data_IF_972579224033
#
_entry.id   IF_972579224033
#
_cell.length_a   1.000
_cell.length_b   1.000
_cell.length_c   1.000
_cell.angle_alpha   90.00
_cell.angle_beta   90.00
_cell.angle_gamma   90.00
#
_symmetry.space_group_name_H-M   'P 1'
#
loop_
_entity.id
_entity.type
_entity.pdbx_description
1 polymer ?
#
# COMPACT_ATOMS: atom_id res chain seq x y z
N UNK A 1 -49.51 -56.41 21.87
CA UNK A 1 -48.34 -55.60 21.49
C UNK A 1 -47.80 -56.08 20.40
N UNK A 2 -47.74 -55.32 19.76
CA UNK A 2 -47.14 -55.40 18.90
C UNK A 2 -46.28 -54.05 18.19
N UNK A 3 -44.72 -53.88 18.42
CA UNK A 3 -43.65 -53.19 18.40
C UNK A 3 -43.70 -52.65 16.67
N UNK A 4 -43.78 -52.35 15.96
CA UNK A 4 -43.81 -51.49 14.62
C UNK A 4 -42.14 -51.11 14.28
N UNK A 5 -41.24 -51.65 13.98
CA UNK A 5 -40.31 -51.32 13.66
C UNK A 5 -40.37 -50.23 12.27
N UNK A 6 -39.67 -49.22 12.20
CA UNK A 6 -39.43 -48.29 11.52
C UNK A 6 -37.82 -48.62 11.17
N UNK A 7 -38.07 -49.09 10.05
CA UNK A 7 -36.79 -49.46 8.96
C UNK A 7 -36.44 -47.74 8.35
N UNK A 8 -35.49 -47.41 8.39
CA UNK A 8 -35.46 -46.14 8.19
C UNK A 8 -34.85 -46.17 6.75
N UNK A 9 -35.58 -45.27 5.63
CA UNK A 9 -35.64 -45.55 3.96
C UNK A 9 -34.18 -44.65 3.54
N UNK A 10 -33.70 -45.70 2.91
CA UNK A 10 -32.82 -45.23 1.79
C UNK A 10 -32.83 -43.90 1.44
N UNK A 11 -31.86 -43.13 1.71
CA UNK A 11 -31.36 -41.57 0.89
C UNK A 11 -31.53 -41.74 -0.56
N UNK A 12 -32.69 -41.58 -1.27
CA UNK A 12 -32.14 -42.13 -3.02
C UNK A 12 -31.20 -41.41 -3.07
N UNK A 13 -30.36 -41.55 -4.35
CA UNK A 13 -28.83 -41.86 -4.74
C UNK A 13 -28.87 -40.33 -5.50
N UNK A 14 -30.31 -40.20 -6.30
CA UNK A 14 -30.37 -38.48 -6.74
C UNK A 14 -30.74 -37.30 -6.08
N UNK A 15 -31.33 -38.05 -4.76
CA UNK A 15 -30.97 -36.40 -3.68
C UNK A 15 -29.51 -35.91 -2.98
N UNK A 16 -28.73 -37.09 -3.00
CA UNK A 16 -27.58 -37.06 -2.22
C UNK A 16 -26.36 -36.37 -4.04
N UNK A 17 -26.69 -36.69 -4.96
CA UNK A 17 -25.92 -35.74 -5.89
C UNK A 17 -26.79 -34.81 -6.17
N UNK A 18 -28.06 -34.14 -6.36
CA UNK A 18 -28.74 -32.89 -5.99
C UNK A 18 -27.95 -31.88 -5.40
N UNK A 19 -27.43 -32.54 -4.11
CA UNK A 19 -26.99 -31.84 -3.05
C UNK A 19 -25.49 -31.83 -3.36
N UNK A 20 -24.95 -32.85 -3.72
CA UNK A 20 -23.52 -32.42 -4.09
C UNK A 20 -22.97 -31.63 -5.03
N UNK A 21 -24.31 -31.57 -6.23
CA UNK A 21 -24.06 -30.21 -6.70
C UNK A 21 -24.42 -28.79 -6.74
N UNK A 22 -25.29 -28.76 -5.47
CA UNK A 22 -25.64 -27.71 -4.49
C UNK A 22 -24.18 -27.26 -4.18
N UNK A 23 -23.53 -27.82 -3.83
CA UNK A 23 -22.15 -27.73 -3.14
C UNK A 23 -20.69 -27.07 -4.24
N UNK A 24 -20.97 -27.91 -5.39
CA UNK A 24 -20.21 -27.98 -6.58
C UNK A 24 -20.34 -27.08 -7.25
N UNK A 25 -21.03 -25.94 -7.70
CA UNK A 25 -21.01 -24.55 -8.34
C UNK A 25 -20.27 -24.15 -7.53
N UNK A 26 -18.92 -23.98 -8.15
CA UNK A 26 -18.06 -23.13 -7.67
C UNK A 26 -19.15 -21.55 -7.64
N UNK A 27 -18.64 -20.77 -6.30
CA UNK A 27 -18.95 -19.35 -6.38
C UNK A 27 -17.83 -19.11 -7.41
N UNK A 28 -18.33 -18.57 -8.70
CA UNK A 28 -17.31 -17.46 -9.26
C UNK A 28 -17.82 -16.21 -8.20
N UNK A 29 -16.98 -16.29 -7.02
CA UNK A 29 -16.81 -14.92 -6.79
C UNK A 29 -16.11 -14.32 -7.90
N UNK A 30 -16.49 -13.30 -8.69
CA UNK A 30 -16.05 -12.68 -9.65
C UNK A 30 -14.87 -12.56 -8.65
N UNK A 31 -13.14 -12.47 -8.76
CA UNK A 31 -12.35 -12.32 -8.07
C UNK A 31 -12.01 -10.63 -8.38
N UNK A 32 -13.00 -9.89 -7.67
CA UNK A 32 -13.02 -8.81 -7.59
C UNK A 32 -11.19 -8.06 -7.61
N UNK A 33 -10.29 -7.98 -8.18
CA UNK A 33 -8.99 -7.45 -8.63
C UNK A 33 -8.52 -6.65 -7.70
N UNK A 34 -8.39 -7.26 -6.06
CA UNK A 34 -7.81 -6.68 -5.00
C UNK A 34 -6.71 -5.90 -5.26
N UNK A 35 -6.39 -4.59 -5.21
CA UNK A 35 -5.24 -3.95 -4.96
C UNK A 35 -4.56 -4.01 -3.90
N UNK A 36 -3.20 -4.87 -3.17
CA UNK A 36 -3.14 -4.61 -1.54
C UNK A 36 -2.05 -3.11 -2.28
N UNK A 37 -2.40 -2.14 -0.99
CA UNK A 37 -1.14 -1.49 -0.61
C UNK A 37 -0.76 -1.13 1.01
N UNK A 38 0.02 -0.80 1.01
CA UNK A 38 0.78 -0.54 2.29
C UNK A 38 0.03 1.21 2.59
N UNK A 39 -0.34 1.44 3.47
CA UNK A 39 -0.76 2.31 4.39
C UNK A 39 -0.26 3.20 5.05
N UNK A 40 0.29 4.53 5.10
CA UNK A 40 1.01 5.63 5.48
C UNK A 40 0.21 6.76 6.03
N UNK A 41 0.50 6.96 7.05
CA UNK A 41 0.59 8.62 7.13
C UNK A 41 1.60 9.36 7.74
N UNK A 42 1.30 10.77 6.53
CA UNK A 42 2.47 11.83 6.32
C UNK A 42 1.61 12.83 7.23
N UNK A 43 2.02 13.38 8.16
CA UNK A 43 1.33 14.53 9.09
C UNK A 43 -0.02 14.24 9.59
N UNK A 44 -1.01 15.09 8.51
CA UNK A 44 -2.70 14.73 8.76
C UNK A 44 -3.00 14.08 7.53
N UNK A 45 -2.42 13.26 6.88
CA UNK A 45 -2.90 12.69 5.52
C UNK A 45 -2.33 11.29 5.62
N UNK A 46 -3.21 10.74 5.14
CA UNK A 46 -3.72 8.99 4.85
C UNK A 46 -3.04 9.23 3.04
N UNK A 47 -1.64 8.17 2.74
CA UNK A 47 -1.10 7.51 1.97
C UNK A 47 -1.10 6.06 1.43
N UNK A 48 -1.57 5.71 0.09
CA UNK A 48 -1.64 4.72 -0.26
C UNK A 48 -0.11 4.03 -1.23
N UNK A 49 0.56 3.61 -0.63
CA UNK A 49 1.83 2.89 -1.79
C UNK A 49 1.07 1.69 -2.45
N UNK A 50 1.54 1.09 -3.64
CA UNK A 50 0.97 0.14 -4.14
C UNK A 50 2.13 -1.04 -3.27
N UNK A 51 1.82 -2.53 -2.75
CA UNK A 51 2.09 -3.15 -2.22
C UNK A 51 3.16 -3.87 -3.06
N UNK A 52 2.90 -4.13 -4.44
CA UNK A 52 3.88 -4.47 -5.70
C UNK A 52 5.02 -3.55 -5.52
N UNK A 53 5.16 -2.40 -5.37
CA UNK A 53 5.94 -1.40 -5.61
C UNK A 53 7.08 -1.06 -4.47
N UNK A 54 6.59 -1.36 -2.81
CA UNK A 54 7.25 -1.43 -2.01
C UNK A 54 8.04 -2.72 -1.69
N UNK A 55 9.17 -2.29 -1.78
CA UNK A 55 10.54 -3.50 -1.50
C UNK A 55 10.60 -3.63 0.33
N UNK A 56 10.13 -2.97 0.73
CA UNK A 56 10.04 -3.06 2.62
C UNK A 56 9.52 -1.69 3.30
N UNK A 57 9.21 -2.18 4.67
CA UNK A 57 8.99 -0.65 5.65
C UNK A 57 9.89 -1.64 6.72
N UNK A 58 10.53 -0.34 7.41
CA UNK A 58 11.66 -0.44 8.47
C UNK A 58 11.10 0.27 9.11
N UNK A 59 11.99 0.45 10.06
CA UNK A 59 12.30 1.61 11.31
C UNK A 59 12.81 2.70 10.76
N UNK A 60 12.53 4.23 11.09
CA UNK A 60 12.87 5.04 10.87
C UNK A 60 15.04 5.18 10.94
N UNK A 61 15.26 5.39 10.38
CA UNK A 61 17.15 5.65 10.47
C UNK A 61 17.66 6.73 10.04
N UNK A 62 18.63 7.32 10.67
CA UNK A 62 19.42 8.73 10.29
C UNK A 62 20.25 8.54 8.74
N UNK A 63 19.98 9.11 7.76
CA UNK A 63 20.26 9.74 6.51
C UNK A 63 21.64 10.15 6.89
N UNK A 64 22.87 9.35 6.45
CA UNK A 64 24.05 10.43 6.73
C UNK A 64 24.12 11.47 5.10
N UNK A 65 24.45 12.14 5.40
CA UNK A 65 24.47 13.70 4.34
C UNK A 65 25.15 13.76 3.34
N UNK A 66 25.12 13.55 2.01
CA UNK A 66 25.73 13.46 1.08
C UNK A 66 26.82 14.79 -0.05
N UNK A 67 28.05 14.81 0.42
CA UNK A 67 28.89 15.93 0.43
C UNK A 67 28.71 16.86 -0.84
N UNK A 68 28.59 18.03 -1.50
CA UNK A 68 28.25 18.69 -2.96
C UNK A 68 27.01 18.31 -3.13
N UNK A 69 25.67 17.11 -2.55
CA UNK A 69 24.50 17.69 -3.17
C UNK A 69 23.78 18.40 -2.45
N UNK A 70 22.78 19.44 -2.66
CA UNK A 70 22.50 20.72 -2.12
C UNK A 70 20.73 20.53 -2.47
N UNK A 71 20.57 19.65 -3.59
CA UNK A 71 19.04 19.48 -3.14
C UNK A 71 18.27 19.15 -2.06
N UNK A 72 17.30 20.39 -2.02
CA UNK A 72 16.83 20.27 -0.44
C UNK A 72 16.07 18.91 0.25
N UNK A 73 15.15 18.07 -0.95
CA UNK A 73 14.24 16.74 -1.05
C UNK A 73 15.35 15.90 -1.06
N UNK A 74 16.42 15.82 -0.93
CA UNK A 74 17.83 14.08 -0.94
C UNK A 74 18.43 15.18 0.82
N UNK A 75 17.59 14.21 1.70
CA UNK A 75 18.07 13.93 2.68
C UNK A 75 19.59 13.45 3.05
N UNK A 76 20.01 12.19 2.33
CA UNK A 76 21.28 11.39 2.29
C UNK A 76 20.80 9.94 1.37
N UNK A 77 21.97 9.10 2.35
CA UNK A 77 22.39 7.50 2.03
C UNK A 77 21.86 7.08 3.60
N UNK A 78 21.23 5.79 3.44
CA UNK A 78 20.91 5.33 4.53
C UNK A 78 21.18 3.55 3.97
N UNK A 79 21.92 2.89 4.71
CA UNK A 79 22.12 0.98 4.86
C UNK A 79 20.51 0.74 5.79
N UNK A 80 19.70 0.50 4.89
CA UNK A 80 18.92 -0.20 5.37
C UNK A 80 18.45 -1.92 4.94
N UNK A 81 19.31 -2.46 6.15
CA UNK A 81 19.22 -3.87 5.91
C UNK A 81 20.25 -4.38 5.19
N UNK A 82 21.61 -3.70 4.83
CA UNK A 82 22.92 -3.83 4.03
C UNK A 82 22.62 -3.38 2.83
N UNK A 83 21.62 -2.98 2.02
CA UNK A 83 21.41 -1.99 0.77
C UNK A 83 21.40 -1.10 1.20
N UNK A 84 21.69 0.15 0.31
CA UNK A 84 22.22 1.66 0.19
C UNK A 84 20.94 2.22 -0.58
N UNK A 85 20.37 2.52 0.43
CA UNK A 85 18.91 3.79 0.05
C UNK A 85 19.50 5.13 0.01
N UNK A 86 18.54 5.84 -1.16
CA UNK A 86 18.61 7.33 -0.65
C UNK A 86 17.44 7.84 -0.33
N UNK A 87 17.66 8.59 0.91
CA UNK A 87 16.63 8.77 1.41
C UNK A 87 15.94 10.05 1.50
N UNK A 88 15.07 10.27 0.65
CA UNK A 88 14.28 11.28 0.49
C UNK A 88 12.76 12.36 1.13
N UNK A 89 12.97 13.27 1.16
CA UNK A 89 11.70 14.07 1.59
C UNK A 89 10.49 13.80 0.78
N UNK A 90 9.58 12.92 1.31
CA UNK A 90 8.85 13.25 0.42
C UNK A 90 7.46 14.45 0.33
N UNK A 91 7.23 15.00 1.87
CA UNK A 91 6.78 16.37 1.14
C UNK A 91 7.77 17.63 0.24
N UNK A 92 8.97 17.62 0.65
CA UNK A 92 9.46 18.36 -0.40
C UNK A 92 10.03 17.52 -2.23
N UNK A 93 9.34 16.49 -2.42
CA UNK A 93 9.01 16.37 -3.84
C UNK A 93 7.89 16.52 -4.30
N UNK A 94 6.79 16.35 -2.99
CA UNK A 94 5.23 16.46 -3.56
C UNK A 94 4.81 18.09 -3.77
N UNK A 95 5.81 18.92 -2.58
CA UNK A 95 6.03 20.47 -2.74
C UNK A 95 4.66 20.94 -1.93
N UNK A 96 4.51 19.97 -0.77
CA UNK A 96 3.87 20.30 0.91
C UNK A 96 4.98 20.51 1.67
N UNK A 97 3.99 21.25 2.98
CA UNK A 97 4.89 21.83 4.55
C UNK A 97 4.64 20.54 5.04
N UNK A 98 5.75 19.73 5.57
CA UNK A 98 5.95 18.40 6.45
C UNK A 98 7.20 18.42 6.91
N UNK A 99 6.97 17.89 7.99
CA UNK A 99 8.71 17.16 8.60
C UNK A 99 8.11 16.39 9.42
N UNK A 100 9.21 15.21 9.21
CA UNK A 100 9.08 14.60 10.02
C UNK A 100 9.51 14.48 11.41
N UNK A 101 7.89 14.43 12.23
CA UNK A 101 8.49 14.28 13.71
C UNK A 101 9.59 13.46 14.36
N UNK A 102 9.55 12.37 13.56
CA UNK A 102 10.62 11.03 14.18
C UNK A 102 9.66 10.69 15.61
N UNK A 103 10.49 9.56 16.09
CA UNK A 103 9.59 8.95 17.19
C UNK A 103 9.43 7.25 16.98
N UNK A 104 9.02 6.52 17.95
CA UNK A 104 8.71 4.88 18.03
C UNK A 104 7.85 4.61 16.58
N UNK A 105 7.20 5.95 16.20
CA UNK A 105 6.25 5.14 15.30
C UNK A 105 6.53 5.18 14.11
N UNK A 106 7.78 6.37 13.72
CA UNK A 106 8.45 6.28 12.17
C UNK A 106 8.90 5.55 12.08
N UNK A 107 8.39 4.89 9.86
CA UNK A 107 8.94 4.04 9.47
C UNK A 107 9.97 4.45 8.19
N UNK A 108 10.49 4.24 7.61
CA UNK A 108 10.93 4.07 6.12
C UNK A 108 9.99 3.07 5.14
N UNK A 109 9.81 3.52 4.22
CA UNK A 109 8.76 3.05 3.12
C UNK A 109 10.03 3.11 1.73
N UNK A 110 10.32 2.01 1.73
CA UNK A 110 11.27 1.90 0.43
C UNK A 110 10.87 1.01 -0.73
N UNK A 111 11.20 1.80 -1.72
CA UNK A 111 10.22 1.94 -3.48
C UNK A 111 11.74 1.78 -3.96
N UNK A 112 11.41 1.31 -5.30
CA UNK A 112 12.34 1.02 -6.30
C UNK A 112 13.00 -0.70 -6.59
N UNK A 113 14.25 -0.82 -7.20
CA UNK A 113 14.40 -1.95 -6.91
C UNK A 113 15.48 -2.15 -6.75
N UNK A 114 15.80 -3.40 -6.58
CA UNK A 114 17.50 -4.13 -5.61
C UNK A 114 18.86 -2.87 -6.48
N UNK A 115 19.02 -2.20 -5.65
CA UNK A 115 20.58 -1.24 -6.11
C UNK A 115 20.65 0.23 -6.72
N UNK A 116 18.81 0.33 -6.72
CA UNK A 116 18.72 1.32 -7.12
C UNK A 116 17.29 1.86 -6.24
N UNK A 117 17.20 1.62 -4.95
CA UNK A 117 15.85 1.73 -3.53
C UNK A 117 16.16 3.28 -3.20
N UNK A 118 15.06 3.81 -3.01
CA UNK A 118 14.50 5.20 -2.82
C UNK A 118 13.87 4.64 -1.04
N UNK A 119 13.98 5.60 -0.33
CA UNK A 119 13.49 5.58 0.90
C UNK A 119 12.93 6.84 1.51
N UNK A 120 11.82 6.50 2.10
CA UNK A 120 11.04 7.89 2.59
C UNK A 120 10.61 7.65 4.04
N UNK A 121 10.28 8.93 4.86
CA UNK A 121 10.47 8.32 5.77
C UNK A 121 8.76 9.11 6.06
N UNK A 122 7.84 8.38 6.95
CA UNK A 122 6.27 8.69 7.07
C UNK A 122 6.15 8.52 9.27
N UNK A 123 5.18 8.96 9.11
CA UNK A 123 4.98 8.93 10.91
C UNK A 123 4.51 7.46 11.26
N UNK A 124 4.21 6.86 10.43
CA UNK A 124 3.37 5.60 10.82
C UNK A 124 3.22 4.46 9.61
N UNK A 125 3.01 3.38 9.83
CA UNK A 125 2.50 2.66 8.82
C UNK A 125 1.67 1.30 9.10
N UNK A 126 0.25 1.32 9.67
CA UNK A 126 -0.49 0.67 10.05
C UNK A 126 -0.18 -0.67 10.00
N UNK A 127 -0.13 -0.67 8.60
CA UNK A 127 -0.11 -2.23 7.78
C UNK A 127 -0.67 -2.52 6.55
N UNK A 128 -1.11 -3.26 5.64
CA UNK A 128 -1.47 -3.26 4.37
C UNK A 128 -2.81 -3.40 4.30
N UNK A 129 -3.30 -2.68 3.23
CA UNK A 129 -5.05 -3.09 2.70
C UNK A 129 -5.17 -3.73 1.61
N UNK A 130 -6.34 -4.57 1.49
CA UNK A 130 -6.81 -5.14 0.15
C UNK A 130 -8.03 -3.91 -0.23
N UNK A 131 -8.19 -3.10 -1.36
CA UNK A 131 -9.03 -2.50 -1.85
C UNK A 131 -9.72 -3.12 -3.00
N UNK A 132 -10.67 -3.17 -3.40
CA UNK A 132 -11.17 -3.37 -4.71
C UNK A 132 -11.28 -2.27 -5.80
N UNK A 133 -10.44 -2.78 -7.14
CA UNK A 133 -9.98 -1.68 -7.68
C UNK A 133 -11.18 -0.85 -7.83
N UNK A 134 -12.64 -1.47 -7.98
CA UNK A 134 -14.11 -0.13 -7.98
C UNK A 134 -14.16 0.47 -7.14
N UNK A 135 -13.82 0.33 -6.05
CA UNK A 135 -13.66 1.83 -4.65
C UNK A 135 -12.68 2.16 -5.13
N UNK A 136 -11.86 2.83 -5.88
CA UNK A 136 -10.74 3.67 -6.47
C UNK A 136 -11.41 4.63 -6.38
N UNK A 137 -11.28 5.84 -6.45
CA UNK A 137 -12.14 7.20 -7.19
C UNK A 137 -10.67 7.86 -7.57
N UNK A 138 -10.98 8.73 -9.23
CA UNK A 138 -10.23 9.24 -9.94
C UNK A 138 -9.90 10.09 -8.53
N UNK A 139 -8.06 10.97 -8.69
CA UNK A 139 -8.40 12.02 -8.18
C UNK A 139 -8.88 13.08 -8.52
N UNK A 140 -9.99 14.36 -7.90
CA UNK A 140 -10.52 15.07 -8.56
C UNK A 140 -9.72 16.24 -9.22
N UNK A 141 -9.49 16.82 -9.94
CA UNK A 141 -8.78 17.90 -10.77
C UNK A 141 -8.46 19.17 -9.68
N UNK A 142 -9.75 19.35 -8.84
CA UNK A 142 -9.65 20.26 -7.74
C UNK A 142 -9.58 19.95 -6.60
N UNK A 143 -8.91 18.89 -6.25
CA UNK A 143 -8.56 18.92 -4.76
C UNK A 143 -7.08 19.08 -4.52
N UNK A 144 -7.00 19.93 -4.34
CA UNK A 144 -5.74 20.41 -3.55
C UNK A 144 -4.92 19.66 -2.08
N UNK A 145 -5.29 18.75 -2.78
CA UNK A 145 -4.24 17.67 -1.64
C UNK A 145 -3.44 17.77 -2.03
N UNK A 146 -1.72 17.83 -0.57
CA UNK A 146 -0.33 17.88 -0.85
C UNK A 146 0.34 16.95 -1.63
N UNK A 147 -0.27 15.61 -2.00
CA UNK A 147 0.23 15.07 -3.01
C UNK A 147 -0.40 14.53 -4.61
N UNK A 148 -1.48 16.02 -4.85
CA UNK A 148 -1.91 15.96 -6.31
C UNK A 148 -1.64 15.58 -7.21
N UNK A 149 -0.03 16.01 -7.44
CA UNK A 149 1.12 15.85 -8.56
C UNK A 149 1.70 14.10 -8.57
N UNK A 150 1.92 13.51 -7.69
CA UNK A 150 1.94 12.10 -7.63
C UNK A 150 0.86 10.78 -7.52
N UNK A 151 -0.62 11.55 -7.50
CA UNK A 151 -1.98 10.84 -6.67
C UNK A 151 -2.54 10.38 -7.85
N UNK A 152 -2.61 8.93 -8.21
CA UNK A 152 -3.58 8.03 -9.25
C UNK A 152 -4.87 8.40 -9.50
N UNK A 153 -5.32 8.69 -7.67
CA UNK A 153 -6.58 8.14 -6.88
C UNK A 153 -6.88 8.23 -5.56
N UNK A 154 -7.92 7.92 -5.31
CA UNK A 154 -8.17 7.70 -3.65
C UNK A 154 -8.78 6.56 -3.58
N UNK A 155 -7.97 5.77 -2.08
CA UNK A 155 -8.43 4.64 -1.98
C UNK A 155 -9.51 5.03 -0.13
N UNK A 156 -10.18 4.54 -0.56
CA UNK A 156 -11.20 4.41 1.44
C UNK A 156 -10.39 3.80 1.90
N UNK A 157 -10.60 4.32 3.52
CA UNK A 157 -9.56 3.43 4.26
C UNK A 157 -10.68 4.28 5.42
N UNK A 158 -10.52 3.07 6.52
CA UNK A 158 -11.41 3.61 7.91
C UNK A 158 -10.85 4.98 8.30
N UNK A 159 -9.58 5.25 7.65
CA UNK A 159 -8.63 6.35 8.68
C UNK A 159 -9.68 7.72 7.64
N UNK A 160 -10.10 7.47 6.39
CA UNK A 160 -10.73 8.22 5.63
C UNK A 160 -9.99 8.38 4.29
N UNK A 161 -9.94 9.07 3.34
CA UNK A 161 -9.45 8.91 1.90
C UNK A 161 -7.76 8.81 2.09
N UNK A 162 -7.32 7.85 1.39
CA UNK A 162 -5.70 7.91 1.15
C UNK A 162 -5.73 8.21 -0.34
N UNK A 163 -4.59 8.99 -0.37
CA UNK A 163 -3.98 9.20 -1.89
C UNK A 163 -3.42 7.86 -2.35
N UNK A 164 -3.72 7.68 -3.72
CA UNK A 164 -3.02 6.41 -4.11
C UNK A 164 -1.96 6.97 -4.65
N UNK A 165 -0.59 6.43 -4.59
CA UNK A 165 0.79 7.08 -5.01
C UNK A 165 0.65 6.41 -6.44
N UNK A 166 1.37 7.41 -7.68
CA UNK A 166 1.98 7.31 -8.56
C UNK A 166 3.55 6.87 -8.28
N UNK A 167 3.77 5.83 -8.18
CA UNK A 167 5.31 5.38 -7.66
C UNK A 167 6.25 5.68 -9.11
N UNK A 168 5.78 5.80 -10.40
CA UNK A 168 6.76 5.56 -11.19
C UNK A 168 7.11 7.52 -11.56
N UNK A 169 5.71 8.07 -11.20
CA UNK A 169 5.89 9.26 -11.33
C UNK A 169 6.76 10.09 -9.94
N UNK A 170 6.27 9.77 -9.12
CA UNK A 170 7.18 9.74 -7.76
C UNK A 170 8.87 9.15 -7.88
N UNK A 171 9.43 8.33 -8.72
CA UNK A 171 10.99 7.65 -8.99
C UNK A 171 11.14 8.52 -9.31
N UNK A 172 10.96 8.88 -11.13
CA UNK A 172 11.07 9.84 -11.86
C UNK A 172 11.48 11.38 -10.83
N UNK A 173 10.67 11.84 -10.58
CA UNK A 173 10.96 13.08 -9.71
C UNK A 173 12.30 13.11 -8.40
N UNK A 174 12.59 11.59 -8.54
CA UNK A 174 13.34 11.64 -7.39
C UNK A 174 14.54 11.91 -8.11
N UNK A 175 14.79 10.73 -9.18
CA UNK A 175 15.90 10.79 -10.44
C UNK A 175 16.28 12.02 -10.39
N UNK A 176 15.31 13.09 -10.38
CA UNK A 176 15.74 14.69 -10.75
C UNK A 176 16.42 15.21 -9.88
N UNK A 177 16.15 14.93 -8.65
CA UNK A 177 16.41 15.60 -7.03
C UNK A 177 17.93 15.12 -7.36
N UNK A 178 18.74 13.88 -7.41
CA UNK A 178 19.84 13.28 -7.19
C UNK A 178 20.72 13.88 -8.43
N UNK A 179 20.56 13.71 -9.51
CA UNK A 179 20.93 14.86 -10.97
C UNK A 179 21.05 16.39 -10.81
N UNK A 180 20.58 17.55 -9.98
CA UNK A 180 20.59 18.94 -9.76
C UNK A 180 21.83 18.49 -8.83
#
# INVERSE_FOLDING_TARGET
>A
MSEASRTPRPLDAQTLQQQTDAFARPVETQRKQDVHVVLARIGSSWIAFPAARVLRVTTAVVPHRVPHRRHRALCGLANIEGEIAAVVDFASVCGFDWSPAGGARARMVVLGERGSAWAFEVDEVPGTLAVSAEDMVAAPVTVSTPHAGFTSGLVPTEHGPAGMVDVDALLTACEGVVRT
#
